data_IF_503421154763
#
_entry.id   IF_503421154763
#
_cell.length_a   1.000
_cell.length_b   1.000
_cell.length_c   1.000
_cell.angle_alpha   90.00
_cell.angle_beta   90.00
_cell.angle_gamma   90.00
#
_symmetry.space_group_name_H-M   'P 1'
#
loop_
_entity.id
_entity.type
_entity.pdbx_description
1 polymer ?
#
# COMPACT_ATOMS: atom_id res chain seq x y z
N UNK A 1 -7.43 14.96 -17.02
CA UNK A 1 -7.95 14.82 -15.05
C UNK A 1 -7.72 16.65 -14.74
N UNK A 2 -9.21 17.07 -14.19
CA UNK A 2 -9.49 18.59 -13.70
C UNK A 2 -9.72 18.16 -12.30
N UNK A 3 -8.80 18.74 -11.96
CA UNK A 3 -8.58 18.78 -10.21
C UNK A 3 -9.46 19.82 -9.56
N UNK A 4 -10.23 20.02 -8.78
CA UNK A 4 -10.36 21.17 -7.86
C UNK A 4 -9.15 22.25 -7.46
N UNK A 5 -9.30 23.62 -7.32
CA UNK A 5 -8.08 24.49 -6.31
C UNK A 5 -7.96 23.78 -5.25
N UNK A 6 -8.56 23.36 -3.94
CA UNK A 6 -8.08 22.77 -2.72
C UNK A 6 -7.27 21.11 -3.01
N UNK A 7 -8.01 20.34 -4.28
CA UNK A 7 -7.13 19.30 -4.36
C UNK A 7 -5.68 19.81 -4.98
N UNK A 8 -5.95 20.71 -5.32
CA UNK A 8 -4.33 21.37 -5.99
C UNK A 8 -3.57 21.58 -4.99
N UNK A 9 -3.91 22.27 -4.41
CA UNK A 9 -3.27 23.07 -3.40
C UNK A 9 -3.02 22.20 -1.94
N UNK A 10 -3.63 21.18 -1.92
CA UNK A 10 -3.08 19.86 -0.57
C UNK A 10 -1.77 19.17 -1.70
N UNK A 11 -2.30 18.36 -2.75
CA UNK A 11 -1.26 17.93 -3.26
C UNK A 11 0.44 18.40 -3.68
N UNK A 12 0.45 19.60 -4.11
CA UNK A 12 0.98 21.24 -3.66
C UNK A 12 2.16 21.54 -2.13
N UNK A 13 1.23 20.64 -1.48
CA UNK A 13 1.75 20.86 0.24
C UNK A 13 2.31 19.54 0.03
N UNK A 14 1.45 18.23 -0.28
CA UNK A 14 1.90 16.91 0.38
C UNK A 14 2.68 16.01 -0.22
N UNK A 15 2.41 16.54 -1.60
CA UNK A 15 3.03 15.62 -2.37
C UNK A 15 3.95 15.51 -3.25
N UNK A 16 5.23 14.61 -3.28
CA UNK A 16 6.17 15.07 -4.02
C UNK A 16 6.07 14.81 -5.61
N UNK A 17 6.02 15.52 -6.76
CA UNK A 17 6.51 15.87 -7.66
C UNK A 17 7.67 15.59 -8.67
N UNK A 18 8.39 14.96 -8.62
CA UNK A 18 9.82 14.70 -8.86
C UNK A 18 11.03 15.99 -8.38
N UNK A 19 12.31 15.63 -9.45
CA UNK A 19 13.32 16.42 -8.55
C UNK A 19 13.18 17.67 -8.54
N UNK A 20 12.15 18.43 -8.24
CA UNK A 20 11.94 19.95 -8.24
C UNK A 20 11.72 19.96 -6.64
N UNK A 21 11.82 18.82 -5.70
CA UNK A 21 11.30 18.77 -4.25
C UNK A 21 12.78 18.76 -3.70
N UNK A 22 13.74 19.35 -3.91
CA UNK A 22 15.46 19.69 -3.70
C UNK A 22 14.98 21.24 -3.08
N UNK A 23 14.36 22.16 -3.44
CA UNK A 23 14.17 23.04 -2.15
C UNK A 23 13.14 23.39 -1.17
N UNK A 24 12.11 22.06 -1.25
CA UNK A 24 11.41 22.04 -0.34
C UNK A 24 10.57 21.00 -0.44
N UNK A 25 10.78 20.15 0.70
CA UNK A 25 10.27 18.88 1.17
C UNK A 25 8.96 18.93 1.48
N UNK A 26 7.62 17.81 0.92
CA UNK A 26 6.24 17.67 0.97
C UNK A 26 6.03 17.66 2.38
N UNK A 27 5.05 18.12 2.99
CA UNK A 27 4.72 18.30 4.37
C UNK A 27 4.16 16.49 4.58
N UNK A 28 4.57 15.93 5.50
CA UNK A 28 4.39 15.13 6.36
C UNK A 28 2.64 14.81 6.90
N UNK A 29 2.02 13.93 6.89
CA UNK A 29 1.11 13.57 7.17
C UNK A 29 0.68 14.44 8.98
N UNK A 30 1.43 14.31 9.68
CA UNK A 30 1.55 15.17 10.82
C UNK A 30 1.80 16.99 11.03
N UNK A 31 2.70 17.12 9.45
CA UNK A 31 2.56 18.60 9.18
C UNK A 31 1.45 18.82 8.85
N UNK A 32 0.71 18.42 7.78
CA UNK A 32 -0.29 18.72 7.06
C UNK A 32 -1.60 18.67 8.09
N UNK A 33 -2.13 17.99 8.63
CA UNK A 33 -2.73 17.97 9.92
C UNK A 33 -2.75 18.78 11.00
N UNK A 34 -0.90 19.34 11.57
CA UNK A 34 -1.18 20.79 12.25
C UNK A 34 -1.77 21.95 11.12
N UNK A 35 -1.12 21.91 9.83
CA UNK A 35 -1.16 23.03 9.16
C UNK A 35 -3.08 23.14 8.43
N UNK A 36 -3.58 22.02 8.76
CA UNK A 36 -4.67 22.24 8.07
C UNK A 36 -6.05 22.50 9.30
N UNK A 37 -5.17 22.17 10.35
CA UNK A 37 -6.13 22.68 11.76
C UNK A 37 -6.34 23.86 11.65
N UNK A 38 -5.01 24.63 11.40
CA UNK A 38 -4.91 25.86 12.24
C UNK A 38 -5.60 26.65 10.65
N UNK A 39 -5.59 26.40 9.53
CA UNK A 39 -6.30 27.02 8.47
C UNK A 39 -7.84 26.80 8.84
N UNK A 40 -7.95 25.64 9.38
CA UNK A 40 -9.41 25.58 9.55
C UNK A 40 -9.95 26.21 11.08
N UNK A 41 -9.10 26.79 12.06
CA UNK A 41 -9.41 27.41 12.95
C UNK A 41 -9.07 28.72 12.55
N UNK A 42 -9.30 29.15 11.35
CA UNK A 42 -8.79 30.74 10.82
C UNK A 42 -9.50 30.63 9.81
N UNK A 43 -11.05 29.98 9.75
CA UNK A 43 -12.03 29.79 8.30
C UNK A 43 -11.29 29.95 6.92
N UNK A 44 -10.20 29.53 6.66
CA UNK A 44 -8.92 29.17 5.56
C UNK A 44 -9.42 28.17 5.05
N UNK A 45 -9.59 27.81 3.79
CA UNK A 45 -9.43 26.78 2.96
C UNK A 45 -7.67 26.39 2.32
N UNK A 46 -7.37 25.32 1.99
CA UNK A 46 -5.90 25.22 1.16
C UNK A 46 -6.33 25.79 -0.11
N UNK A 47 -7.10 26.24 -1.16
CA UNK A 47 -7.56 27.01 -2.02
C UNK A 47 -6.88 28.41 -1.84
N UNK A 48 -7.30 29.15 -0.55
CA UNK A 48 -7.09 30.48 -0.81
C UNK A 48 -5.55 30.51 -0.72
N UNK A 49 -4.73 29.60 -0.06
CA UNK A 49 -3.32 29.62 -0.37
C UNK A 49 -3.01 29.32 -2.12
N UNK A 50 -3.65 29.44 -2.80
CA UNK A 50 -2.88 29.41 -4.22
C UNK A 50 -3.18 30.51 -4.87
N UNK A 51 -4.50 31.27 -4.48
CA UNK A 51 -4.91 32.60 -4.91
C UNK A 51 -4.28 33.92 -4.51
N UNK A 52 -4.09 33.49 -2.80
CA UNK A 52 -3.42 35.13 -2.10
C UNK A 52 -2.38 34.74 -1.76
N UNK A 53 -1.16 35.77 -1.34
CA UNK A 53 0.08 35.84 -0.56
C UNK A 53 0.04 34.76 0.41
N UNK A 54 0.72 33.30 0.41
CA UNK A 54 0.87 32.56 1.86
C UNK A 54 1.02 33.22 2.87
N UNK A 55 1.91 34.32 2.46
CA UNK A 55 3.19 34.95 4.23
C UNK A 55 1.90 35.99 4.56
N UNK A 56 0.79 36.58 3.72
CA UNK A 56 -0.22 37.09 4.30
C UNK A 56 -1.32 36.69 4.89
N UNK A 57 -1.69 35.74 4.05
CA UNK A 57 -2.76 34.65 4.82
C UNK A 57 -2.33 33.82 6.20
N UNK A 58 -1.39 33.52 6.01
CA UNK A 58 -0.56 32.61 7.39
C UNK A 58 0.23 33.65 8.03
N UNK A 59 -0.66 34.81 8.42
CA UNK A 59 0.24 35.85 9.18
C UNK A 59 -0.76 35.39 10.48
N UNK A 60 0.41 35.17 11.77
CA UNK A 60 0.35 34.65 13.17
C UNK A 60 0.73 33.23 12.93
N UNK A 61 1.05 32.59 12.24
CA UNK A 61 1.17 30.94 12.31
C UNK A 61 3.27 30.88 11.95
N UNK A 62 3.05 30.39 13.67
CA UNK A 62 4.48 30.06 14.04
C UNK A 62 4.84 28.47 14.07
N UNK A 63 5.43 28.31 13.70
CA UNK A 63 6.49 26.22 13.40
C UNK A 63 7.46 26.69 12.82
N UNK A 64 8.83 25.85 13.04
CA UNK A 64 9.88 25.78 13.04
C UNK A 64 10.28 24.93 12.07
N UNK A 65 9.43 23.86 11.84
CA UNK A 65 9.46 22.85 9.92
C UNK A 65 8.45 23.22 9.02
N UNK A 66 7.60 24.02 9.61
CA UNK A 66 6.47 24.79 8.60
C UNK A 66 6.70 26.27 8.06
N UNK A 67 7.85 26.06 7.38
CA UNK A 67 7.72 27.73 7.54
C UNK A 67 7.09 28.22 6.28
N UNK A 68 6.99 29.58 6.38
CA UNK A 68 6.20 30.41 5.06
C UNK A 68 7.29 30.47 3.93
N UNK A 69 8.65 30.04 4.13
CA UNK A 69 9.11 29.97 3.39
C UNK A 69 8.67 28.38 2.62
N UNK A 70 8.93 27.59 3.16
CA UNK A 70 8.56 26.04 2.44
C UNK A 70 7.26 25.67 2.37
N UNK A 71 6.04 26.90 2.60
CA UNK A 71 4.54 26.56 2.17
C UNK A 71 4.64 27.21 0.88
N UNK A 72 5.41 28.33 0.32
CA UNK A 72 5.60 28.97 -0.49
C UNK A 72 6.49 28.34 -1.42
N UNK A 73 7.30 27.72 -0.92
CA UNK A 73 8.10 26.70 -2.43
C UNK A 73 7.15 25.74 -2.84
N UNK A 74 6.78 25.06 -1.90
CA UNK A 74 5.84 23.69 -2.31
C UNK A 74 4.58 24.44 -3.29
N UNK A 75 3.85 25.76 -2.86
CA UNK A 75 2.47 26.07 -3.52
C UNK A 75 3.25 26.57 -5.12
N UNK A 76 4.39 27.01 -5.41
CA UNK A 76 5.22 27.51 -6.85
C UNK A 76 5.43 25.85 -7.47
N UNK A 77 5.08 25.24 -7.08
CA UNK A 77 5.57 23.84 -8.37
C UNK A 77 3.97 23.44 -9.23
N UNK A 78 3.60 24.21 -9.43
CA UNK A 78 2.40 24.36 -10.07
C UNK A 78 2.77 23.30 -11.96
N UNK A 79 3.68 24.07 -12.25
CA UNK A 79 4.34 23.51 -13.61
C UNK A 79 4.64 21.69 -13.57
N UNK A 80 4.94 21.25 -12.86
CA UNK A 80 5.72 19.94 -11.78
C UNK A 80 4.27 18.64 -11.57
N UNK A 81 2.88 20.06 -11.07
CA UNK A 81 1.74 19.40 -11.09
C UNK A 81 0.98 19.06 -12.05
N UNK A 82 1.15 19.96 -12.97
CA UNK A 82 0.54 19.70 -14.51
C UNK A 82 1.52 18.56 -14.72
N UNK A 83 2.65 17.99 -15.48
CA UNK A 83 3.28 17.05 -15.86
C UNK A 83 3.14 16.05 -15.36
N UNK A 84 2.67 15.81 -13.65
CA UNK A 84 2.74 14.85 -12.56
C UNK A 84 0.96 14.35 -13.11
N UNK A 85 0.32 15.08 -13.32
CA UNK A 85 -1.29 15.27 -13.40
C UNK A 85 -1.46 14.25 -15.16
N UNK A 86 -1.07 14.51 -15.90
CA UNK A 86 -0.60 14.53 -17.23
C UNK A 86 -0.61 12.34 -17.62
N UNK A 87 0.64 12.30 -16.51
CA UNK A 87 1.52 10.72 -16.31
C UNK A 87 0.32 10.73 -15.84
N UNK A 88 -0.38 10.74 -14.31
CA UNK A 88 -1.02 10.12 -13.82
C UNK A 88 -2.36 9.47 -14.40
N UNK A 89 -2.81 10.48 -15.22
CA UNK A 89 -3.94 10.37 -16.18
C UNK A 89 -3.83 9.24 -17.42
N UNK A 90 -2.73 9.30 -17.83
CA UNK A 90 -2.31 8.79 -19.01
C UNK A 90 -2.72 6.88 -18.75
N UNK A 91 -2.06 6.56 -16.97
CA UNK A 91 -2.23 5.48 -16.82
C UNK A 91 -3.81 5.21 -16.21
N UNK A 92 -4.44 5.75 -16.20
CA UNK A 92 -5.85 5.26 -15.81
C UNK A 92 -5.94 5.72 -13.96
N UNK A 93 -5.13 6.27 -13.31
CA UNK A 93 -4.82 6.76 -12.19
C UNK A 93 -5.70 8.10 -11.61
N UNK A 94 -6.48 7.52 -10.65
CA UNK A 94 -7.55 8.57 -10.00
C UNK A 94 -6.91 9.39 -8.75
N UNK A 95 -6.85 10.73 -8.45
CA UNK A 95 -6.60 11.37 -7.36
C UNK A 95 -7.83 11.29 -6.11
N UNK A 96 -7.87 11.05 -4.83
CA UNK A 96 -8.68 11.80 -4.50
C UNK A 96 -8.08 12.37 -2.90
N UNK A 97 -8.71 13.42 -2.53
CA UNK A 97 -7.61 14.80 -1.23
C UNK A 97 -9.15 13.97 -0.25
N UNK A 98 -8.62 14.35 1.13
CA UNK A 98 -9.56 14.45 2.29
C UNK A 98 -10.83 15.25 2.01
N UNK A 99 -11.02 16.25 1.55
CA UNK A 99 -11.79 17.29 1.49
C UNK A 99 -13.00 17.11 0.15
N UNK A 100 -12.73 15.62 -0.21
CA UNK A 100 -13.55 15.33 -1.51
C UNK A 100 -14.64 14.18 -1.39
N UNK A 101 -16.03 14.29 -1.30
CA UNK A 101 -17.30 13.39 -0.99
C UNK A 101 -16.58 12.02 -1.75
N UNK A 102 -15.75 11.73 -2.37
CA UNK A 102 -14.94 10.18 -2.55
C UNK A 102 -14.21 9.57 -1.77
N UNK A 103 -13.79 10.30 -0.94
CA UNK A 103 -12.75 9.93 0.26
C UNK A 103 -13.28 8.52 0.97
N UNK A 104 -12.69 7.83 1.62
CA UNK A 104 -13.01 6.93 2.39
C UNK A 104 -13.52 7.37 3.53
N UNK A 105 -14.71 7.86 3.97
CA UNK A 105 -14.83 8.09 5.43
C UNK A 105 -14.96 6.88 6.54
N UNK A 106 -14.23 5.67 6.44
CA UNK A 106 -14.10 5.03 6.99
C UNK A 106 -12.61 5.48 7.73
N UNK A 107 -11.51 6.19 6.79
CA UNK A 107 -10.77 6.16 7.14
C UNK A 107 -10.41 7.34 7.68
N UNK A 108 -11.24 8.58 7.57
CA UNK A 108 -11.54 9.59 8.33
C UNK A 108 -11.71 9.62 9.64
N UNK A 109 -12.98 8.41 10.10
CA UNK A 109 -13.63 8.13 11.21
C UNK A 109 -12.72 7.77 12.17
N UNK A 110 -11.68 6.62 11.64
CA UNK A 110 -10.83 5.85 12.58
C UNK A 110 -9.35 6.58 12.39
N UNK A 111 -8.68 7.38 11.57
CA UNK A 111 -7.19 7.72 11.49
C UNK A 111 -7.48 9.33 11.91
N UNK A 112 -8.77 10.06 11.89
CA UNK A 112 -8.73 11.54 12.20
C UNK A 112 -7.84 11.99 11.42
N UNK A 113 -6.69 13.06 12.11
CA UNK A 113 -5.55 13.51 11.32
C UNK A 113 -4.66 13.09 10.82
N UNK A 114 -4.22 11.74 10.82
CA UNK A 114 -3.59 10.71 10.82
C UNK A 114 -3.99 10.10 9.27
N UNK A 115 -5.08 10.41 9.01
CA UNK A 115 -5.93 9.86 7.41
C UNK A 115 -5.08 10.63 6.26
N UNK A 116 -4.44 10.23 5.37
CA UNK A 116 -3.51 10.64 4.63
C UNK A 116 -4.06 11.74 3.49
N UNK A 117 -3.56 13.02 3.61
CA UNK A 117 -4.29 13.78 2.80
C UNK A 117 -4.51 13.65 1.68
N UNK A 118 -4.00 12.72 0.31
CA UNK A 118 -4.07 12.34 -0.63
C UNK A 118 -3.92 10.86 -0.92
N UNK A 119 -5.02 10.03 -1.67
CA UNK A 119 -4.90 8.25 -1.96
C UNK A 119 -5.35 8.92 -3.52
N UNK A 120 -3.62 8.18 -4.21
CA UNK A 120 -3.79 7.56 -5.46
C UNK A 120 -4.44 6.61 -5.44
N UNK A 121 -5.17 6.30 -6.78
CA UNK A 121 -5.99 4.75 -7.16
C UNK A 121 -6.09 4.42 -8.04
N UNK A 122 -6.48 3.69 -9.03
CA UNK A 122 -7.24 2.84 -9.69
C UNK A 122 -8.20 1.69 -9.67
N UNK A 123 -9.30 2.02 -10.45
CA UNK A 123 -10.36 0.39 -10.47
C UNK A 123 -11.64 1.58 -10.20
N UNK A 124 -12.54 0.45 -9.10
CA UNK A 124 -13.08 1.22 -8.85
C UNK A 124 -13.56 2.05 -7.16
N UNK A 125 -13.53 3.34 -7.41
CA UNK A 125 -13.41 3.59 -5.95
C UNK A 125 -14.66 3.89 -4.68
N UNK A 126 -15.37 3.48 -5.62
CA UNK A 126 -17.11 2.95 -4.73
C UNK A 126 -16.34 1.56 -4.06
N UNK A 127 -15.54 0.81 -3.93
CA UNK A 127 -15.77 -0.12 -2.91
C UNK A 127 -14.60 0.13 -1.50
N UNK A 128 -14.31 1.18 -1.82
CA UNK A 128 -13.12 1.95 -0.63
C UNK A 128 -14.10 2.19 1.17
N UNK A 129 -15.90 2.32 0.80
CA UNK A 129 -16.18 2.40 1.91
C UNK A 129 -17.28 1.08 1.90
N UNK A 130 -17.02 0.16 0.97
CA UNK A 130 -17.91 -1.27 1.23
C UNK A 130 -17.58 -1.69 2.59
N UNK A 131 -16.55 -1.97 2.99
CA UNK A 131 -16.01 -2.84 4.18
C UNK A 131 -15.46 -4.30 3.45
N UNK A 132 -15.82 -5.30 4.49
CA UNK A 132 -15.24 -6.75 4.72
C UNK A 132 -14.40 -6.69 5.45
N UNK A 133 -13.79 -7.87 4.95
CA UNK A 133 -12.20 -8.47 5.65
C UNK A 133 -10.96 -8.44 5.19
N UNK A 134 -10.27 -7.26 6.39
CA UNK A 134 -8.82 -7.44 6.09
C UNK A 134 -8.06 -8.93 6.60
N UNK A 135 -7.45 -9.36 5.28
CA UNK A 135 -6.70 -10.80 5.08
C UNK A 135 -5.14 -10.35 4.73
N UNK A 136 -4.48 -10.54 6.07
CA UNK A 136 -2.66 -10.32 6.22
C UNK A 136 -2.11 -11.13 6.57
N UNK A 137 -1.12 -11.22 6.09
CA UNK A 137 -0.01 -12.74 6.29
C UNK A 137 1.57 -12.96 5.70
N UNK A 138 1.86 -13.65 6.29
CA UNK A 138 3.29 -13.77 5.46
C UNK A 138 3.78 -13.77 4.20
N UNK A 139 4.55 -13.29 3.79
CA UNK A 139 5.14 -13.33 2.22
C UNK A 139 5.55 -14.72 1.83
N UNK A 140 5.82 -15.64 3.00
CA UNK A 140 6.84 -16.66 2.72
C UNK A 140 5.84 -17.59 3.33
N UNK A 141 4.57 -17.44 2.97
CA UNK A 141 3.36 -18.18 3.18
C UNK A 141 4.02 -19.76 2.58
N UNK A 142 3.16 -21.34 3.59
CA UNK A 142 2.85 -22.55 3.04
C UNK A 142 2.07 -22.90 2.51
N UNK A 143 1.63 -23.65 1.66
CA UNK A 143 0.81 -23.79 0.75
C UNK A 143 -0.29 -24.03 2.10
N UNK A 144 -0.95 -24.25 3.02
CA UNK A 144 -1.35 -24.62 3.90
C UNK A 144 -2.35 -23.28 4.21
N UNK A 145 -1.06 -22.12 4.16
CA UNK A 145 -1.45 -20.63 4.90
C UNK A 145 -2.11 -19.68 3.45
N UNK A 146 -1.63 -20.62 1.92
CA UNK A 146 -2.35 -20.00 1.00
C UNK A 146 -3.40 -21.01 0.54
N UNK A 147 -4.12 -21.45 0.88
CA UNK A 147 -5.39 -22.09 0.60
C UNK A 147 -6.64 -21.61 1.83
N UNK A 148 -5.96 -21.57 2.99
CA UNK A 148 -7.07 -21.06 4.03
C UNK A 148 -7.20 -19.49 3.34
N UNK A 149 -6.36 -19.07 2.67
CA UNK A 149 -6.52 -17.52 2.59
C UNK A 149 -7.64 -17.50 1.64
N UNK A 150 -6.98 -18.29 0.44
CA UNK A 150 -8.06 -18.62 -0.90
C UNK A 150 -9.58 -18.80 -0.27
N UNK A 151 -9.46 -19.97 0.40
CA UNK A 151 -11.08 -20.16 1.20
C UNK A 151 -11.35 -18.90 1.80
N UNK A 152 -10.75 -18.38 2.54
CA UNK A 152 -11.67 -16.85 3.61
C UNK A 152 -12.08 -16.07 2.49
N UNK A 153 -11.42 -15.73 1.37
CA UNK A 153 -11.98 -14.82 0.15
C UNK A 153 -12.90 -15.59 -0.95
N UNK A 154 -12.92 -16.62 -0.66
CA UNK A 154 -14.18 -17.26 -1.34
C UNK A 154 -15.42 -16.90 -0.69
N UNK A 155 -15.27 -16.94 0.35
CA UNK A 155 -16.48 -17.38 1.50
C UNK A 155 -16.71 -15.76 1.53
N UNK A 156 -15.50 -14.71 2.21
CA UNK A 156 -16.09 -13.47 2.08
C UNK A 156 -16.87 -12.70 0.40
N UNK A 157 -16.27 -13.33 -0.65
CA UNK A 157 -17.15 -12.92 -1.85
C UNK A 157 -18.82 -13.57 -2.01
N UNK A 158 -18.71 -14.92 -1.59
CA UNK A 158 -20.18 -15.38 -1.58
C UNK A 158 -20.80 -14.78 -0.57
N UNK A 159 -20.46 -14.34 0.40
CA UNK A 159 -21.03 -13.35 1.33
C UNK A 159 -21.51 -11.92 0.92
N UNK A 160 -20.60 -11.43 0.16
CA UNK A 160 -20.89 -10.01 -0.62
C UNK A 160 -19.83 -9.31 0.32
N UNK A 161 -19.21 -9.61 0.50
CA UNK A 161 -17.86 -8.50 1.12
C UNK A 161 -16.65 -8.71 0.64
N UNK A 162 -16.19 -7.79 0.55
CA UNK A 162 -14.82 -7.23 -0.44
C UNK A 162 -13.60 -7.75 0.69
N UNK A 163 -12.80 -7.98 0.27
CA UNK A 163 -11.14 -8.91 0.56
C UNK A 163 -10.32 -7.48 0.73
N UNK A 164 -9.59 -7.05 1.89
CA UNK A 164 -8.97 -5.47 1.69
C UNK A 164 -7.38 -6.50 2.08
N UNK A 165 -6.46 -5.77 1.26
CA UNK A 165 -4.97 -6.44 1.79
C UNK A 165 -4.38 -6.09 0.97
N UNK A 166 -3.06 -6.11 1.56
CA UNK A 166 -2.08 -5.21 0.92
C UNK A 166 -0.90 -5.48 -0.95
N UNK A 167 -1.65 -6.37 -1.55
CA UNK A 167 -0.92 -7.07 -2.36
C UNK A 167 0.18 -7.31 -2.60
N UNK A 168 0.93 -7.96 -1.31
CA UNK A 168 2.45 -8.27 -1.53
C UNK A 168 2.15 -10.40 -2.00
N UNK A 169 3.32 -10.40 -2.10
CA UNK A 169 3.32 -11.88 -2.37
C UNK A 169 3.18 -12.54 -0.85
N UNK A 170 2.29 -13.78 -1.87
CA UNK A 170 1.86 -14.73 -0.62
C UNK A 170 0.27 -14.53 -0.29
N UNK A 171 0.34 -14.43 1.19
CA UNK A 171 -1.05 -14.67 1.67
C UNK A 171 -1.79 -13.21 0.95
N UNK A 172 -1.34 -11.84 0.85
CA UNK A 172 -1.96 -10.96 0.59
C UNK A 172 -2.52 -10.63 -0.91
N UNK A 173 -1.87 -11.33 -1.68
CA UNK A 173 -2.36 -11.49 -3.14
C UNK A 173 -2.68 -12.89 -3.37
N UNK A 174 -2.76 -13.60 -2.77
CA UNK A 174 -3.54 -15.29 -2.58
C UNK A 174 -5.02 -14.59 -2.24
N UNK A 175 -5.45 -13.60 -1.22
CA UNK A 175 -6.51 -13.66 -1.09
C UNK A 175 -7.25 -12.62 -1.66
N UNK A 176 -6.48 -11.72 -2.57
CA UNK A 176 -7.14 -10.76 -2.92
C UNK A 176 -7.87 -11.57 -4.30
N UNK A 177 -6.70 -12.15 -5.44
CA UNK A 177 -7.22 -12.96 -6.16
C UNK A 177 -8.42 -13.76 -5.72
N UNK A 178 -7.99 -14.99 -4.94
CA UNK A 178 -9.35 -15.70 -4.59
C UNK A 178 -10.52 -14.99 -4.28
N UNK A 179 -10.57 -14.00 -4.17
CA UNK A 179 -12.13 -13.22 -3.81
C UNK A 179 -12.75 -12.80 -5.44
N UNK A 180 -11.37 -11.99 -5.88
CA UNK A 180 -11.34 -11.98 -7.79
C UNK A 180 -12.23 -12.67 -8.58
N UNK A 181 -11.19 -14.23 -8.48
CA UNK A 181 -11.63 -15.61 -8.97
C UNK A 181 -12.96 -15.82 -8.59
N UNK A 182 -13.34 -15.37 -7.51
CA UNK A 182 -15.34 -15.71 -7.52
C UNK A 182 -15.87 -14.81 -7.40
N UNK A 183 -15.91 -14.14 -8.34
CA UNK A 183 -16.91 -13.04 -8.65
C UNK A 183 -17.21 -12.31 -7.46
N UNK A 184 -15.83 -12.02 -6.80
CA UNK A 184 -16.29 -10.65 -5.21
C UNK A 184 -15.67 -9.75 -5.41
N UNK A 185 -15.27 -8.78 -4.57
CA UNK A 185 -14.98 -7.41 -4.60
C UNK A 185 -13.34 -7.32 -3.76
N UNK A 186 -12.29 -6.75 -4.65
CA UNK A 186 -11.06 -6.46 -3.76
C UNK A 186 -10.67 -5.48 -3.54
N UNK A 187 -9.88 -4.99 -2.58
CA UNK A 187 -9.54 -3.68 -2.14
C UNK A 187 -7.55 -3.66 -1.92
N UNK A 188 -6.81 -3.61 -2.54
CA UNK A 188 -5.69 -3.43 -2.90
C UNK A 188 -5.21 -2.36 -2.27
N UNK A 189 -4.91 -2.34 -0.79
CA UNK A 189 -3.57 -0.89 -0.28
C UNK A 189 -1.94 -1.06 -0.78
N UNK A 190 -1.81 -0.45 -1.94
CA UNK A 190 -0.25 -0.95 -2.15
C UNK A 190 1.09 -0.04 -1.34
N UNK A 191 2.32 -0.47 -1.46
CA UNK A 191 3.25 0.18 -0.75
C UNK A 191 4.48 0.08 -1.83
N UNK A 192 3.78 -0.47 -3.11
CA UNK A 192 5.06 -0.81 -4.36
C UNK A 192 4.53 0.47 -4.97
N UNK A 193 4.99 0.53 -6.60
CA UNK A 193 4.17 1.54 -7.72
C UNK A 193 3.17 0.93 -7.77
N UNK A 194 2.08 1.76 -7.38
CA UNK A 194 0.69 1.69 -8.42
C UNK A 194 0.65 2.32 -9.69
N UNK A 195 2.00 2.90 -10.20
CA UNK A 195 1.60 3.13 -11.42
C UNK A 195 2.18 1.73 -12.24
N UNK A 196 2.91 0.59 -11.81
CA UNK A 196 3.25 -0.51 -12.54
C UNK A 196 1.66 -1.31 -12.23
N UNK A 197 1.16 -1.73 -10.81
CA UNK A 197 -0.01 -2.14 -10.48
C UNK A 197 -1.25 -1.57 -11.61
N UNK A 198 -1.40 -0.48 -12.13
CA UNK A 198 -2.44 -0.11 -12.93
C UNK A 198 -2.53 -1.00 -14.36
N UNK A 199 -1.25 -0.55 -14.93
CA UNK A 199 -1.02 -1.15 -16.02
C UNK A 199 -0.58 -3.02 -16.19
N UNK A 200 -0.52 -3.49 -15.04
CA UNK A 200 -0.10 -4.86 -14.66
C UNK A 200 -1.34 -5.63 -15.45
N UNK A 201 -0.82 -6.79 -16.49
CA UNK A 201 -1.99 -7.65 -16.61
C UNK A 201 -2.88 -8.64 -15.79
N UNK A 202 -2.11 -9.15 -14.58
CA UNK A 202 -2.50 -9.40 -13.41
C UNK A 202 -4.20 -8.63 -12.65
N UNK A 203 -4.39 -7.70 -12.82
CA UNK A 203 -5.56 -7.14 -12.46
C UNK A 203 -6.08 -6.25 -13.11
N UNK A 204 -5.93 -6.06 -14.54
CA UNK A 204 -6.37 -5.20 -15.93
C UNK A 204 -7.71 -5.59 -15.68
N UNK A 205 -8.16 -7.12 -16.52
CA UNK A 205 -9.25 -7.54 -15.88
C UNK A 205 -10.53 -6.85 -15.13
N UNK A 206 -10.36 -6.92 -13.58
CA UNK A 206 -10.85 -6.57 -12.24
C UNK A 206 -10.97 -5.38 -12.64
N UNK A 207 -9.85 -4.63 -12.70
CA UNK A 207 -9.65 -3.29 -12.60
C UNK A 207 -10.87 -2.64 -13.42
N UNK A 208 -10.93 -3.26 -15.36
CA UNK A 208 -12.49 -3.19 -16.05
C UNK A 208 -13.42 -3.45 -15.98
N UNK A 209 -13.50 -4.67 -15.27
CA UNK A 209 -15.27 -4.88 -14.37
C UNK A 209 -15.55 -4.45 -13.15
N UNK A 210 -14.98 -3.62 -12.22
CA UNK A 210 -15.21 -2.64 -11.51
C UNK A 210 -15.05 -3.77 -10.16
N UNK A 211 -14.73 -4.76 -9.91
CA UNK A 211 -14.30 -5.48 -8.88
C UNK A 211 -13.28 -5.71 -7.96
N UNK A 212 -12.13 -4.51 -8.86
CA UNK A 212 -10.87 -4.08 -8.01
C UNK A 212 -11.15 -3.23 -7.85
N UNK A 213 -10.43 -2.23 -6.44
CA UNK A 213 -9.77 -1.29 -6.16
C UNK A 213 -8.35 -0.91 -5.88
N UNK A 214 -7.32 -0.35 -6.26
CA UNK A 214 -6.10 -0.23 -5.57
C UNK A 214 -5.57 0.96 -5.31
N UNK A 215 -5.29 1.17 -4.10
CA UNK A 215 -4.68 2.45 -3.58
C UNK A 215 -3.27 2.53 -3.26
N UNK A 216 -2.77 3.94 -2.94
CA UNK A 216 -1.61 4.03 -2.52
C UNK A 216 -1.72 5.79 -1.75
N UNK A 217 -1.52 5.52 -0.64
CA UNK A 217 -1.25 7.07 -0.06
C UNK A 217 0.33 7.74 -0.93
N UNK A 218 1.30 7.14 -1.12
CA UNK A 218 2.44 7.25 -1.77
C UNK A 218 2.21 7.46 -3.13
N UNK A 219 3.37 8.39 -3.30
CA UNK A 219 3.29 8.70 -5.10
C UNK A 219 3.38 7.83 -5.70
N UNK A 220 2.29 7.36 -7.17
CA UNK A 220 2.44 6.24 -7.79
C UNK A 220 3.99 5.33 -8.20
N UNK A 221 4.44 6.27 -8.57
CA UNK A 221 5.87 6.00 -8.93
C UNK A 221 6.47 5.68 -7.99
N UNK A 222 6.10 5.26 -6.12
CA UNK A 222 7.19 5.04 -5.19
C UNK A 222 7.50 3.40 -5.49
N UNK A 223 8.94 3.13 -5.29
CA UNK A 223 9.75 1.99 -5.34
C UNK A 223 9.28 1.40 -3.90
N UNK A 224 8.95 0.03 -3.95
CA UNK A 224 8.87 -0.42 -2.98
C UNK A 224 10.25 0.08 -1.89
N UNK A 225 9.59 0.09 -0.25
CA UNK A 225 10.17 0.76 0.61
C UNK A 225 9.65 -0.07 2.13
N UNK A 226 10.16 -0.87 2.48
CA UNK A 226 9.91 -1.21 4.04
C UNK A 226 9.12 -0.55 5.14
N UNK A 227 9.84 0.99 5.01
CA UNK A 227 9.06 1.73 6.10
C UNK A 227 7.41 2.28 5.60
N UNK A 228 7.44 2.23 4.03
CA UNK A 228 6.17 2.64 3.44
C UNK A 228 5.45 1.50 3.42
N UNK A 229 6.07 0.16 3.11
CA UNK A 229 4.75 -0.93 3.60
C UNK A 229 4.25 -1.14 5.21
N UNK A 230 5.28 -0.77 6.26
CA UNK A 230 4.91 -0.87 7.70
C UNK A 230 3.84 0.24 7.83
N UNK A 231 3.97 2.12 6.92
CA UNK A 231 3.39 2.75 7.55
C UNK A 231 1.74 2.98 6.66
N UNK A 232 1.83 1.81 5.61
CA UNK A 232 0.37 1.90 4.98
C UNK A 232 -0.61 0.38 5.52
N UNK A 233 -0.09 -0.09 6.24
CA UNK A 233 -0.91 -1.40 7.24
C UNK A 233 -2.09 -0.58 8.03
N UNK A 234 -1.88 0.02 8.54
CA UNK A 234 -3.01 0.94 9.39
C UNK A 234 -4.11 0.96 8.16
N UNK A 235 -3.89 1.56 7.20
CA UNK A 235 -5.12 1.64 5.88
C UNK A 235 -5.56 0.32 5.63
N UNK A 236 -5.44 -1.08 5.80
CA UNK A 236 -5.79 -2.28 5.55
C UNK A 236 -6.95 -2.66 6.69
N UNK A 237 -6.51 -1.99 7.27
CA UNK A 237 -7.41 -2.22 9.00
C UNK A 237 -8.53 -1.10 9.09
N UNK A 238 -8.08 -0.06 8.62
CA UNK A 238 -8.96 1.08 9.04
C UNK A 238 -10.34 1.17 7.88
N UNK A 239 -10.23 0.16 6.39
CA UNK A 239 -10.64 0.10 5.62
C UNK A 239 -11.67 -1.04 5.63
N UNK A 240 -11.42 -1.97 6.72
CA UNK A 240 -12.24 -3.45 7.14
C UNK A 240 -12.72 -3.21 8.22
N UNK A 241 -13.92 -3.94 7.89
CA UNK A 241 -14.83 -4.72 9.24
C UNK A 241 -14.19 -5.16 10.22
N UNK A 242 -13.28 -6.08 10.48
CA UNK A 242 -12.53 -6.87 10.84
C UNK A 242 -11.26 -7.37 10.19
N UNK A 243 -10.57 -7.93 10.98
CA UNK A 243 -8.75 -8.32 10.44
C UNK A 243 -8.61 -9.95 10.82
N UNK A 244 -8.32 -10.71 9.62
CA UNK A 244 -7.77 -11.94 9.83
C UNK A 244 -6.16 -11.94 9.55
N UNK A 245 -5.39 -12.35 10.70
CA UNK A 245 -3.27 -12.79 10.49
C UNK A 245 -3.84 -14.46 9.98
N UNK A 246 -3.47 -14.51 8.75
CA UNK A 246 -2.77 -15.83 8.33
C UNK A 246 -1.79 -16.15 8.97
N UNK A 247 -0.45 -15.65 8.28
CA UNK A 247 0.47 -15.89 9.47
C UNK A 247 1.45 -14.98 9.40
N UNK A 248 2.00 -14.98 10.69
CA UNK A 248 3.05 -13.64 11.32
C UNK A 248 4.03 -14.30 11.60
N UNK A 249 5.65 -13.58 11.63
CA UNK A 249 6.28 -14.02 12.03
C UNK A 249 6.52 -13.33 13.94
N UNK A 250 6.81 -13.74 14.73
CA UNK A 250 6.58 -12.93 16.07
C UNK A 250 7.72 -11.77 16.21
N UNK A 251 7.36 -10.96 16.55
CA UNK A 251 8.28 -9.79 16.95
C UNK A 251 9.07 -8.82 15.84
N UNK A 252 8.69 -9.28 14.74
CA UNK A 252 9.07 -8.60 13.14
C UNK A 252 8.41 -9.03 12.02
N UNK A 253 8.78 -8.27 10.92
CA UNK A 253 7.85 -7.89 9.56
C UNK A 253 6.87 -7.27 10.10
N UNK A 254 5.93 -6.90 8.41
CA UNK A 254 4.78 -5.89 8.51
C UNK A 254 3.75 -6.36 8.83
N UNK A 255 3.84 -7.51 8.64
CA UNK A 255 2.17 -8.16 9.22
C UNK A 255 2.35 -8.46 10.92
N UNK A 256 3.21 -8.67 11.78
CA UNK A 256 3.16 -8.13 13.07
C UNK A 256 3.25 -7.03 13.34
N UNK A 257 3.89 -6.11 13.26
CA UNK A 257 3.59 -4.62 13.17
C UNK A 257 2.20 -3.97 13.05
N UNK A 258 1.91 -4.60 11.64
CA UNK A 258 0.15 -3.91 11.66
C UNK A 258 -0.42 -4.31 12.16
N UNK A 259 -0.77 -5.77 12.70
CA UNK A 259 -1.33 -6.61 13.66
C UNK A 259 -1.36 -6.03 14.72
N UNK A 260 -0.12 -5.61 15.21
CA UNK A 260 0.15 -4.96 16.91
C UNK A 260 -0.54 -3.38 16.96
N UNK A 261 -0.01 -2.65 15.75
CA UNK A 261 -0.87 -1.20 15.92
C UNK A 261 -2.41 -1.63 15.83
N UNK A 262 -2.57 -2.15 14.98
CA UNK A 262 -4.45 -2.27 15.39
C UNK A 262 -4.91 -2.51 16.85
N UNK A 263 -4.12 -3.84 17.24
CA UNK A 263 -4.39 -4.16 18.72
C UNK A 263 -4.45 -3.00 19.63
N UNK A 264 -3.19 -2.01 19.62
CA UNK A 264 -3.00 -1.29 20.25
C UNK A 264 -4.15 -0.16 19.97
N UNK A 265 -4.36 -0.02 18.81
CA UNK A 265 -5.33 1.68 18.21
C UNK A 265 -7.17 1.01 18.35
N UNK A 266 -6.85 0.09 18.36
CA UNK A 266 -8.54 -1.11 18.73
C UNK A 266 -9.52 -0.48 16.95
N UNK A 267 -8.34 -0.09 15.79
CA UNK A 267 -9.19 -0.17 14.66
C UNK A 267 -10.13 -1.20 14.61
N UNK A 268 -10.04 -2.42 14.50
CA UNK A 268 -10.95 -3.34 13.96
C UNK A 268 -10.94 -4.32 14.65
N UNK A 269 -11.61 -5.49 15.46
CA UNK A 269 -11.73 -6.38 15.59
C UNK A 269 -10.54 -7.34 15.40
N UNK A 270 -9.28 -8.01 15.90
CA UNK A 270 -7.92 -8.83 15.33
C UNK A 270 -8.69 -10.35 15.44
N UNK A 271 -8.91 -11.29 14.79
CA UNK A 271 -8.35 -12.75 14.81
C UNK A 271 -7.28 -13.02 14.09
N UNK A 272 -7.05 -14.32 14.35
CA UNK A 272 -5.44 -14.84 13.73
C UNK A 272 -6.04 -16.54 13.56
N UNK A 273 -5.28 -17.10 12.64
CA UNK A 273 -5.51 -18.17 12.28
C UNK A 273 -4.95 -19.08 13.18
N UNK A 274 -4.97 -20.38 13.64
CA UNK A 274 -4.53 -21.07 14.47
C UNK A 274 -3.59 -22.30 13.59
N UNK A 275 -2.28 -22.08 13.87
CA UNK A 275 -0.94 -22.35 13.54
C UNK A 275 -0.16 -23.42 14.98
N UNK A 276 0.08 -25.02 14.22
CA UNK A 276 0.92 -25.46 15.19
C UNK A 276 2.16 -25.43 14.73
N UNK A 277 2.75 -24.40 14.52
CA UNK A 277 4.20 -24.09 14.12
C UNK A 277 4.52 -22.93 15.05
N UNK A 278 5.74 -23.90 15.97
CA UNK A 278 6.30 -22.87 16.77
C UNK A 278 7.30 -21.27 16.07
N UNK A 279 7.23 -21.25 14.82
CA UNK A 279 7.98 -20.01 14.71
C UNK A 279 7.08 -18.99 14.04
N UNK A 280 5.58 -19.46 14.21
CA UNK A 280 4.32 -18.76 13.98
C UNK A 280 4.46 -17.81 15.34
N UNK A 281 4.23 -16.32 14.99
CA UNK A 281 3.64 -15.04 15.76
C UNK A 281 2.28 -15.55 16.33
N UNK A 282 1.64 -16.11 15.92
CA UNK A 282 -0.32 -16.04 16.02
C UNK A 282 -0.29 -16.37 17.13
N UNK A 283 -0.13 -16.66 18.23
CA UNK A 283 -0.27 -17.54 19.30
C UNK A 283 0.13 -16.32 20.43
N UNK A 284 1.66 -15.62 19.63
CA UNK A 284 1.73 -14.29 20.68
C UNK A 284 0.63 -13.19 20.19
N UNK A 285 0.32 -12.99 19.04
CA UNK A 285 -0.93 -12.18 18.83
C UNK A 285 -1.81 -12.32 19.41
N UNK A 286 -2.39 -13.34 19.89
CA UNK A 286 -3.36 -13.91 20.89
C UNK A 286 -3.10 -13.41 22.24
N UNK A 287 -2.11 -13.51 22.94
CA UNK A 287 -1.75 -13.24 24.05
C UNK A 287 -1.88 -11.56 24.27
N UNK A 288 -1.69 -11.07 23.14
CA UNK A 288 -1.14 -9.14 23.31
C UNK A 288 -3.11 -8.68 22.80
N UNK A 289 -4.26 -9.84 22.97
CA UNK A 289 -5.44 -9.60 22.65
C UNK A 289 -6.11 -9.71 21.34
N UNK A 290 -5.97 -10.55 20.69
CA UNK A 290 -6.28 -11.41 19.52
C UNK A 290 -6.93 -12.15 19.61
N UNK A 291 -7.98 -12.92 18.58
CA UNK A 291 -8.76 -13.65 18.82
C UNK A 291 -8.50 -14.83 18.03
N UNK A 292 -8.48 -15.97 18.51
CA UNK A 292 -8.44 -17.16 17.33
C UNK A 292 -9.66 -17.39 16.48
N UNK A 293 -9.08 -17.25 15.20
CA UNK A 293 -10.64 -17.42 14.37
C UNK A 293 -11.06 -18.92 14.08
N UNK A 294 -12.23 -18.78 14.04
CA UNK A 294 -13.48 -19.95 14.21
C UNK A 294 -12.69 -21.33 13.33
N UNK A 295 -12.70 -22.64 13.76
CA UNK A 295 -12.14 -23.69 12.94
C UNK A 295 -12.91 -23.79 11.69
N UNK A 296 -13.80 -23.71 12.11
CA UNK A 296 -15.15 -23.82 10.52
C UNK A 296 -15.52 -22.36 9.85
N UNK A 297 -15.46 -22.05 8.69
CA UNK A 297 -15.57 -20.47 8.07
C UNK A 297 -16.61 -20.29 8.57
N UNK A 298 -17.05 -19.33 9.49
CA UNK A 298 -18.48 -18.39 10.10
C UNK A 298 -19.20 -18.03 8.64
N UNK A 299 -19.79 -16.97 9.68
CA UNK A 299 -20.87 -16.00 8.80
C UNK A 299 -19.73 -14.94 9.34
N UNK A 300 -18.83 -14.30 8.25
CA UNK A 300 -18.04 -13.21 8.17
C UNK A 300 -18.44 -12.14 9.18
N UNK A 301 -20.05 -11.88 9.16
CA UNK A 301 -20.51 -10.88 9.75
C UNK A 301 -20.21 -10.80 11.36
N UNK A 302 -20.20 -12.27 11.84
CA UNK A 302 -19.89 -12.16 13.18
C UNK A 302 -19.32 -11.76 13.84
N UNK A 303 -17.93 -11.92 12.95
CA UNK A 303 -16.45 -11.24 13.38
C UNK A 303 -16.55 -9.77 13.76
N UNK A 304 -17.31 -8.59 13.71
CA UNK A 304 -17.78 -7.51 14.07
C UNK A 304 -18.95 -7.17 15.07
N UNK A 305 -19.57 -8.02 14.84
CA UNK A 305 -21.03 -7.82 15.26
C UNK A 305 -20.81 -8.01 16.79
N UNK A 306 -19.79 -9.32 17.08
CA UNK A 306 -19.96 -9.62 18.41
C UNK A 306 -19.15 -8.57 19.22
N UNK A 307 -18.17 -7.90 18.42
CA UNK A 307 -18.04 -6.43 19.05
C UNK A 307 -18.71 -5.00 19.31
N UNK A 308 -19.66 -4.80 18.37
CA UNK A 308 -20.64 -3.73 18.49
C UNK A 308 -21.88 -4.61 19.56
N UNK A 309 -21.91 -6.18 20.05
CA UNK A 309 -23.27 -6.11 21.12
C UNK A 309 -22.90 -6.01 22.78
N UNK A 310 -21.43 -4.98 22.28
CA UNK A 310 -21.10 -4.36 24.15
C UNK A 310 -21.50 -3.19 24.34
N UNK A 311 -21.48 -2.43 23.40
CA UNK A 311 -21.83 -1.02 23.50
C UNK A 311 -23.32 -0.76 23.13
N UNK A 312 -23.83 -1.60 23.53
CA UNK A 312 -25.87 -1.01 23.37
C UNK A 312 -26.62 -2.60 24.08
N UNK A 313 -26.01 -1.78 25.43
CA UNK A 313 -26.86 -1.68 26.34
C UNK A 313 -28.03 -0.45 26.47
N UNK A 314 -29.26 -0.74 25.99
CA UNK A 314 -29.97 0.50 26.24
C UNK A 314 -30.26 1.16 27.25
N UNK A 315 -29.82 2.21 28.10
CA UNK A 315 -30.65 2.90 28.93
C UNK A 315 -32.29 3.20 28.57
N UNK A 316 -32.76 2.41 29.01
CA UNK A 316 -34.30 2.96 28.69
C UNK A 316 -34.11 4.25 29.43
N UNK A 317 -34.47 5.83 29.36
CA UNK A 317 -34.99 6.54 29.73
C UNK A 317 -36.22 6.78 29.39
N UNK A 318 -37.01 5.95 30.03
CA UNK A 318 -38.64 6.29 29.45
C UNK A 318 -38.90 7.57 30.30
N UNK A 319 -39.45 8.54 29.04
CA UNK A 319 -40.27 9.72 29.46
C UNK A 319 -41.07 9.77 28.37
N UNK A 320 -42.81 10.41 28.97
CA UNK A 320 -43.90 9.79 28.16
C UNK A 320 -43.97 10.71 27.12
N UNK A 321 -44.36 10.47 25.61
CA UNK A 321 -45.19 11.58 24.91
C UNK A 321 -46.78 10.82 24.71
N UNK A 322 -47.35 12.22 24.75
CA UNK A 322 -48.87 12.60 24.56
C UNK A 322 -49.49 11.79 22.85
N UNK A 323 -50.02 11.21 23.34
CA UNK A 323 -51.22 10.77 22.36
C UNK A 323 -51.75 11.50 21.84
N UNK A 324 -51.97 11.73 19.67
CA UNK A 324 -52.93 11.72 19.80
C UNK A 324 -53.45 10.91 17.98
N UNK A 325 -53.81 10.25 18.03
CA UNK A 325 -55.14 10.11 17.02
C UNK A 325 -54.71 10.04 15.24
N UNK A 326 -54.43 8.78 14.88
CA UNK A 326 -54.73 8.38 13.32
C UNK A 326 -56.32 9.05 13.32
N UNK A 327 -56.75 9.93 11.66
CA UNK A 327 -57.19 8.72 10.75
C UNK A 327 -57.07 9.89 9.03
N UNK A 328 -57.19 9.84 8.36
CA UNK A 328 -57.92 8.99 7.09
C UNK A 328 -57.14 8.81 5.58
N UNK A 329 -57.63 7.93 4.49
CA UNK A 329 -57.39 7.21 3.57
C UNK A 329 -57.99 8.41 2.42
N UNK A 330 -56.92 7.79 1.34
CA UNK A 330 -57.33 7.83 -0.08
C UNK A 330 -58.60 8.05 -0.52
N UNK A 331 -58.42 8.43 -2.07
CA UNK A 331 -58.19 7.36 -3.28
C UNK A 331 -57.79 7.80 -4.71
N UNK A 332 -56.47 6.81 -4.81
CA UNK A 332 -56.67 6.09 -6.34
C UNK A 332 -57.36 7.03 -7.73
N UNK A 333 -56.29 6.75 -8.79
CA UNK A 333 -56.66 6.66 -10.05
C UNK A 333 -55.42 5.89 -10.43
N UNK A 334 -56.04 4.64 -11.48
CA UNK A 334 -55.07 3.70 -12.56
C UNK A 334 -55.12 3.81 -13.88
N UNK A 335 -53.94 4.04 -14.65
CA UNK A 335 -54.18 2.56 -16.32
C UNK A 335 -52.76 2.92 -16.79
N UNK A 336 -52.48 1.66 -17.08
CA UNK A 336 -51.17 1.38 -18.11
C UNK A 336 -51.83 0.91 -18.93
N UNK A 337 -50.68 0.37 -20.41
CA UNK A 337 -49.86 0.42 -20.64
C UNK A 337 -49.69 1.05 -21.85
N UNK A 338 -48.26 0.78 -22.58
CA UNK A 338 -47.75 0.43 -24.22
C UNK A 338 -46.57 -0.60 -24.10
N UNK A 339 -46.25 -1.64 -24.98
CA UNK A 339 -45.95 -2.94 -24.88
C UNK A 339 -45.56 -2.65 -26.70
N UNK A 340 -44.69 -2.88 -27.43
CA UNK A 340 -44.17 -3.18 -28.86
C UNK A 340 -43.13 -3.08 -29.07
N UNK A 341 -42.46 -3.22 -29.84
CA UNK A 341 -42.38 -4.95 -30.72
C UNK A 341 -41.08 -5.26 -31.42
N UNK A 342 -40.67 -6.20 -31.95
CA UNK A 342 -39.77 -6.45 -32.50
C UNK A 342 -39.25 -6.31 -34.07
N UNK A 343 -38.16 -6.55 -34.69
CA UNK A 343 -38.03 -6.95 -35.56
C UNK A 343 -36.61 -7.33 -36.17
N UNK A 344 -37.06 -9.01 -36.84
CA UNK A 344 -35.66 -9.78 -37.03
C UNK A 344 -35.77 -9.70 -38.70
N UNK A 345 -34.04 -9.90 -39.25
CA UNK A 345 -34.12 -9.98 -40.05
C UNK A 345 -32.56 -10.71 -40.56
N UNK A 346 -32.47 -11.65 -41.31
CA UNK A 346 -31.52 -12.90 -41.54
C UNK A 346 -30.78 -12.27 -43.35
N UNK A 347 -29.15 -12.67 -43.29
CA UNK A 347 -29.17 -13.78 -44.28
C UNK A 347 -27.54 -13.77 -44.51
N UNK A 348 -27.15 -15.41 -44.97
CA UNK A 348 -26.33 -15.60 -45.18
C UNK A 348 -24.71 -14.94 -45.78
N UNK A 349 -23.62 -15.76 -45.94
CA UNK A 349 -22.48 -15.65 -46.88
C UNK A 349 -21.03 -15.98 -46.55
N UNK A 350 -21.87 -17.37 -46.69
CA UNK A 350 -20.19 -18.53 -46.46
C UNK A 350 -19.04 -17.96 -47.89
N UNK A 351 -17.46 -18.09 -47.53
CA UNK A 351 -16.24 -18.40 -48.42
C UNK A 351 -15.45 -17.89 -48.05
N UNK A 352 -14.31 -18.68 -47.78
CA UNK A 352 -13.58 -19.77 -47.81
C UNK A 352 -12.15 -19.83 -47.73
N UNK A 353 -11.17 -20.66 -47.43
CA UNK A 353 -10.00 -20.82 -47.10
C UNK A 353 -8.97 -20.45 -47.38
N UNK A 354 -7.57 -20.66 -46.79
CA UNK A 354 -6.73 -21.85 -46.73
C UNK A 354 -5.86 -21.80 -45.41
N UNK A 355 -5.13 -22.38 -44.70
CA UNK A 355 -4.02 -22.29 -43.71
C UNK A 355 -2.44 -22.37 -43.73
N UNK A 356 -2.13 -22.11 -42.64
CA UNK A 356 -0.20 -22.48 -43.07
C UNK A 356 -0.08 -22.66 -41.23
N UNK A 357 0.68 -23.55 -41.05
CA UNK A 357 1.26 -24.31 -40.06
C UNK A 357 2.09 -24.18 -39.67
N UNK A 358 2.32 -24.68 -38.46
CA UNK A 358 3.50 -23.53 -37.66
C UNK A 358 4.94 -24.27 -38.42
N UNK A 359 6.29 -23.87 -37.58
CA UNK A 359 7.12 -24.50 -36.67
C UNK A 359 7.70 -23.85 -35.63
N UNK A 360 7.20 -25.17 -34.29
CA UNK A 360 7.83 -24.52 -33.09
C UNK A 360 9.68 -24.74 -33.54
N UNK A 361 10.28 -23.83 -32.84
CA UNK A 361 11.83 -23.83 -32.72
C UNK A 361 12.11 -23.49 -30.89
N UNK A 362 12.22 -24.80 -30.50
CA UNK A 362 12.95 -25.44 -29.32
C UNK A 362 14.52 -24.60 -29.85
N UNK A 363 15.01 -23.78 -28.90
CA UNK A 363 16.42 -23.92 -28.48
C UNK A 363 16.73 -23.59 -27.05
N UNK A 364 17.43 -24.53 -26.56
CA UNK A 364 17.90 -24.70 -25.16
C UNK A 364 19.23 -23.88 -25.49
N UNK A 365 19.78 -23.66 -24.09
CA UNK A 365 21.07 -22.98 -23.46
C UNK A 365 22.57 -22.91 -24.49
N UNK A 366 22.96 -21.79 -24.67
CA UNK A 366 24.42 -21.69 -24.54
C UNK A 366 24.69 -20.08 -23.63
N UNK A 367 25.39 -20.32 -22.69
CA UNK A 367 25.91 -19.39 -21.65
C UNK A 367 27.45 -18.64 -21.93
N UNK A 368 27.43 -17.25 -22.18
CA UNK A 368 27.93 -16.25 -22.56
C UNK A 368 27.53 -14.66 -22.70
N UNK A 369 28.03 -13.96 -21.65
CA UNK A 369 28.26 -12.86 -21.17
C UNK A 369 27.79 -12.79 -19.76
N UNK A 370 29.43 -12.54 -18.77
CA UNK A 370 28.95 -12.04 -17.87
C UNK A 370 30.87 -11.69 -17.85
N UNK A 371 31.97 -11.41 -18.74
CA UNK A 371 33.00 -11.33 -18.40
C UNK A 371 33.12 -9.85 -17.86
N UNK A 372 32.87 -8.61 -18.02
CA UNK A 372 33.47 -7.19 -17.69
C UNK A 372 32.70 -6.94 -16.20
N UNK A 373 31.60 -7.55 -15.92
CA UNK A 373 31.49 -6.92 -14.31
C UNK A 373 32.27 -8.05 -13.68
N UNK A 374 32.48 -9.20 -13.56
CA UNK A 374 33.80 -9.79 -12.80
C UNK A 374 35.19 -9.20 -12.85
N UNK A 375 35.56 -8.67 -13.79
CA UNK A 375 36.95 -8.07 -14.22
C UNK A 375 36.74 -6.94 -13.40
N UNK A 376 35.53 -5.72 -13.25
CA UNK A 376 36.00 -4.50 -12.55
C UNK A 376 35.89 -4.92 -11.24
N UNK A 377 34.88 -5.90 -10.91
CA UNK A 377 34.87 -6.35 -9.12
C UNK A 377 36.25 -7.01 -8.65
N UNK A 378 37.07 -7.74 -9.72
CA UNK A 378 38.50 -8.11 -9.29
C UNK A 378 39.22 -7.36 -9.37
N UNK A 379 39.07 -5.74 -9.75
CA UNK A 379 40.17 -4.49 -10.16
C UNK A 379 39.65 -4.21 -9.09
N UNK A 380 38.24 -4.13 -8.60
CA UNK A 380 37.67 -3.19 -7.53
C UNK A 380 38.64 -3.62 -5.84
N UNK A 381 38.50 -5.02 -6.21
CA UNK A 381 38.94 -5.57 -4.77
C UNK A 381 40.66 -5.65 -4.90
N UNK A 382 41.55 -5.26 -5.47
CA UNK A 382 42.88 -5.08 -5.83
C UNK A 382 43.17 -4.04 -5.24
N UNK A 383 42.46 -2.73 -5.23
CA UNK A 383 42.19 -1.26 -4.73
C UNK A 383 41.77 -1.28 -3.81
N UNK A 384 40.91 -1.76 -3.24
CA UNK A 384 40.65 -2.25 -1.63
C UNK A 384 41.35 -2.73 -0.87
N UNK A 385 42.14 -3.57 -0.96
CA UNK A 385 43.07 -4.05 -0.74
C UNK A 385 44.43 -2.80 -0.49
N UNK A 386 44.96 -2.10 -1.52
CA UNK A 386 46.00 -1.51 -1.20
C UNK A 386 45.26 0.22 -0.33
N UNK A 387 44.05 0.81 -0.83
CA UNK A 387 43.64 1.91 0.08
C UNK A 387 43.41 1.49 1.87
N UNK A 388 43.24 -0.12 1.86
CA UNK A 388 43.10 -0.67 3.65
C UNK A 388 44.36 -1.19 4.34
N UNK A 389 44.71 -1.07 3.23
CA UNK A 389 46.32 -1.98 4.19
C UNK A 389 46.85 -1.19 5.30
N UNK A 390 46.55 -0.03 5.57
CA UNK A 390 47.04 0.50 6.70
C UNK A 390 46.19 1.14 7.72
N UNK A 391 44.53 1.46 7.38
CA UNK A 391 43.71 1.50 7.84
C UNK A 391 42.30 1.19 7.57
N UNK A 392 41.28 0.62 8.04
CA UNK A 392 40.33 0.58 8.11
C UNK A 392 39.47 2.01 7.01
N UNK A 393 39.20 1.74 6.02
CA UNK A 393 37.99 3.02 5.44
C UNK A 393 36.92 2.89 5.07
N UNK A 394 36.10 4.22 5.70
CA UNK A 394 34.59 4.22 5.30
C UNK A 394 34.02 4.60 3.92
N UNK A 395 32.58 3.78 3.42
CA UNK A 395 31.84 3.73 2.20
C UNK A 395 32.33 5.09 1.60
N UNK A 396 32.23 6.42 2.01
CA UNK A 396 32.07 7.81 1.70
C UNK A 396 34.06 7.78 0.89
N UNK A 397 34.56 7.40 2.26
CA UNK A 397 36.53 7.72 1.38
C UNK A 397 36.27 6.69 0.51
N UNK A 398 35.98 5.67 0.71
CA UNK A 398 36.46 4.42 -0.72
C UNK A 398 35.69 4.85 -2.24
N UNK A 399 34.09 5.82 -1.51
CA UNK A 399 34.24 6.08 -2.99
C UNK A 399 34.57 7.04 -3.97
N UNK A 400 35.04 8.25 -2.73
CA UNK A 400 35.71 9.17 -3.01
C UNK A 400 37.28 8.96 -4.26
N UNK A 401 37.83 8.12 -3.37
CA UNK A 401 39.37 8.03 -3.53
C UNK A 401 39.40 6.45 -4.62
N UNK A 402 37.97 6.32 -5.20
CA UNK A 402 38.40 4.94 -6.33
C UNK A 402 37.16 5.63 -7.39
N UNK A 403 37.00 7.33 -7.02
CA UNK A 403 35.68 7.67 -7.95
C UNK A 403 34.60 6.96 -8.31
N UNK A 404 33.96 6.01 -7.75
CA UNK A 404 33.21 4.96 -8.39
C UNK A 404 31.69 5.86 -6.82
N UNK A 405 30.28 5.30 -8.09
CA UNK A 405 29.39 5.58 -7.16
C UNK A 405 29.28 5.08 -6.05
N UNK A 406 28.44 5.46 -4.86
CA UNK A 406 28.13 5.11 -3.52
C UNK A 406 27.11 3.66 -3.37
N UNK A 407 26.39 3.95 -4.33
CA UNK A 407 25.33 2.24 -5.11
C UNK A 407 26.28 1.13 -5.17
N UNK A 408 27.55 1.36 -6.08
CA UNK A 408 28.25 0.43 -6.44
C UNK A 408 29.07 0.14 -5.38
N UNK A 409 29.91 0.76 -4.53
CA UNK A 409 30.84 0.75 -3.64
C UNK A 409 29.77 -0.45 -2.73
N UNK A 410 28.74 -0.14 -2.33
CA UNK A 410 27.78 -0.91 -1.24
C UNK A 410 27.72 -1.92 -1.88
N UNK A 411 27.16 -2.27 -3.45
CA UNK A 411 27.64 -3.35 -3.90
C UNK A 411 28.23 -4.26 -3.93
N UNK A 412 29.64 -4.01 -4.15
CA UNK A 412 30.48 -4.96 -4.12
C UNK A 412 31.36 -5.11 -3.04
N UNK A 413 30.96 -4.18 -2.11
CA UNK A 413 31.30 -4.20 -0.36
C UNK A 413 30.54 -5.48 0.07
N UNK A 414 29.31 -5.27 0.02
CA UNK A 414 28.03 -6.56 0.30
C UNK A 414 28.53 -7.60 -0.59
N UNK A 415 29.08 -7.86 -1.92
CA UNK A 415 29.72 -9.44 -2.58
C UNK A 415 30.91 -9.71 -1.69
N UNK A 416 31.97 -8.78 -1.37
CA UNK A 416 33.03 -8.80 -0.70
C UNK A 416 33.42 -9.51 0.47
N UNK A 417 31.89 -9.03 1.31
CA UNK A 417 31.75 -9.78 2.69
C UNK A 417 31.06 -10.71 2.79
N UNK A 418 30.45 -11.39 1.52
CA UNK A 418 29.89 -12.61 0.95
C UNK A 418 30.93 -13.79 0.97
N UNK A 419 31.55 -13.21 -0.18
CA UNK A 419 33.00 -13.64 -0.59
C UNK A 419 34.00 -14.23 0.46
N UNK A 420 33.63 -13.51 1.35
CA UNK A 420 35.09 -13.64 2.72
C UNK A 420 36.26 -12.38 2.11
N UNK A 421 36.08 -11.73 1.54
CA UNK A 421 37.45 -11.20 0.95
C UNK A 421 37.22 -9.54 1.81
N UNK A 422 36.21 -9.29 2.23
CA UNK A 422 36.25 -8.21 3.26
C UNK A 422 35.01 -8.24 4.53
N UNK A 423 36.29 -7.80 5.48
CA UNK A 423 35.59 -7.86 6.82
C UNK A 423 35.24 -6.21 7.38
N UNK A 424 34.01 -6.31 7.85
CA UNK A 424 33.29 -4.92 8.35
C UNK A 424 33.48 -4.46 9.53
N UNK A 425 33.93 -3.33 10.36
CA UNK A 425 34.33 -2.77 11.89
C UNK A 425 32.59 -2.27 12.18
N UNK A 426 32.33 -2.86 13.13
CA UNK A 426 31.36 -1.73 13.66
C UNK A 426 31.44 -0.38 15.13
N UNK A 427 31.21 0.16 14.48
CA UNK A 427 31.78 1.31 15.29
C UNK A 427 32.64 2.12 15.75
N UNK A 428 32.93 2.88 14.85
CA UNK A 428 32.59 3.11 13.76
C UNK A 428 32.20 2.67 12.50
N UNK A 429 31.56 2.47 11.12
CA UNK A 429 31.82 1.42 10.61
C UNK A 429 32.67 1.57 9.24
N UNK A 430 33.94 0.87 9.23
CA UNK A 430 34.67 0.64 8.30
C UNK A 430 34.89 -0.91 7.65
N UNK A 431 35.53 -0.40 6.85
CA UNK A 431 36.16 -1.89 5.91
C UNK A 431 37.49 -2.30 5.42
N UNK A 432 37.66 -3.47 5.31
CA UNK A 432 39.21 -3.63 5.38
C UNK A 432 39.16 -4.98 4.53
N UNK A 433 40.37 -5.12 3.51
CA UNK A 433 40.29 -6.71 2.87
C UNK A 433 40.88 -7.23 3.72
N UNK A 434 40.22 -8.63 3.93
CA UNK A 434 40.51 -10.01 4.23
C UNK A 434 42.06 -10.29 3.96
N UNK A 435 43.37 -10.68 5.02
CA UNK A 435 44.21 -11.26 4.99
C UNK A 435 44.32 -12.65 4.43
N UNK A 436 45.36 -13.19 3.80
CA UNK A 436 45.45 -14.47 2.90
C UNK A 436 44.97 -15.25 4.40
N UNK A 437 45.61 -15.14 5.66
CA UNK A 437 45.63 -16.31 6.55
C UNK A 437 44.52 -16.45 7.34
N UNK A 438 43.27 -15.55 6.82
CA UNK A 438 41.42 -16.04 7.74
C UNK A 438 40.72 -16.12 6.29
N UNK A 439 41.26 -16.26 5.21
CA UNK A 439 40.62 -16.89 3.87
C UNK A 439 40.74 -18.48 4.46
N UNK A 440 41.30 -19.28 4.64
CA UNK A 440 41.47 -20.46 5.04
C UNK A 440 40.32 -20.98 6.60
N UNK A 441 40.03 -19.98 7.49
CA UNK A 441 39.59 -20.04 8.57
C UNK A 441 37.88 -20.22 8.04
N UNK A 442 37.51 -19.34 7.03
CA UNK A 442 36.07 -19.28 6.62
C UNK A 442 35.74 -20.82 5.64
N UNK A 443 36.32 -21.68 5.34
CA UNK A 443 35.83 -23.23 4.53
C UNK A 443 35.90 -24.31 5.30
N UNK A 444 35.65 -24.03 6.42
CA UNK A 444 35.93 -24.90 7.74
C UNK A 444 35.52 -24.57 8.74
N UNK A 445 33.73 -24.40 8.81
CA UNK A 445 32.66 -23.92 10.11
C UNK A 445 33.47 -24.11 11.53
N UNK A 446 33.45 -23.84 11.92
CA UNK A 446 33.69 -23.89 13.74
C UNK A 446 32.28 -24.81 13.97
N UNK A 447 32.28 -25.84 14.11
CA UNK A 447 31.41 -26.48 15.63
C UNK A 447 31.65 -26.27 16.59
N UNK A 448 30.48 -25.38 17.16
CA UNK A 448 30.21 -25.22 18.26
C UNK A 448 29.16 -24.35 18.72
#
# INVERSE_FOLDING_TARGET
MSLSPQAQAVILLTVHLGKGDADAKPLSVKEWGKLARWLKDHELEPANLLKGDPRSLLSGWVDNKITLHRVASLLNRGALLGFALEKWSRAGIWIITRSEHDYPERLKRKLRLDAPPVLFGCGNRALLNKGGVAVVGSRDADEADLEFSTRLAQSAADQGFSVISGGARGVDERAMLGALENEGTSVGVLADSLLRAATSAKYRKYLRAGDLVLISPFNPEARFNVGNAMARNKYIYCLSDAAVVVNSAPDKGGTWSGATEDLKSGWVPLWVQHKDDPASGNAALVQKGARWFPRDLPALSSLWETVNGRDTAPEETSLPLLQQSETEQAPSEAATPHKMAASAGSDDGTADAPPSTDPVATVDAEDSSSEPASEFYSLFLQCLRRLTDDAPMNVEDIATRLELEKAQVNAWLKRGMTDGQIKKLSKPVRYQSASADQRQASLFGNES
#
